data_IF_470472356015
#
_entry.id   IF_470472356015
#
_cell.length_a   1.000
_cell.length_b   1.000
_cell.length_c   1.000
_cell.angle_alpha   90.00
_cell.angle_beta   90.00
_cell.angle_gamma   90.00
#
_symmetry.space_group_name_H-M   'P 1'
#
loop_
_entity.id
_entity.type
_entity.pdbx_description
1 polymer ?
#
# COMPACT_ATOMS: atom_id res chain seq x y z
N UNK A 1 -13.84 -3.16 1.71
CA UNK A 1 -13.56 -1.82 2.44
C UNK A 1 -12.63 -2.30 4.05
N UNK A 2 -12.76 -2.96 5.08
CA UNK A 2 -12.00 -3.48 6.37
C UNK A 2 -10.29 -3.56 5.55
N UNK A 3 -10.61 -4.97 4.61
CA UNK A 3 -9.19 -5.40 4.36
C UNK A 3 -8.23 -4.22 3.83
N UNK A 4 -9.10 -3.47 2.95
CA UNK A 4 -8.14 -1.83 2.03
C UNK A 4 -7.67 -1.18 3.41
N UNK A 5 -8.38 -0.84 4.47
CA UNK A 5 -7.76 -0.19 5.73
C UNK A 5 -6.83 -0.53 6.05
N UNK A 6 -6.79 -1.81 6.62
CA UNK A 6 -6.00 -2.38 7.37
C UNK A 6 -4.67 -3.07 6.43
N UNK A 7 -4.39 -3.50 5.22
CA UNK A 7 -3.24 -3.61 3.96
C UNK A 7 -2.59 -2.11 4.30
N UNK A 8 -3.39 -0.69 4.44
CA UNK A 8 -2.59 0.22 4.34
C UNK A 8 -2.21 0.40 5.85
N UNK A 9 -2.92 0.09 6.80
CA UNK A 9 -1.97 0.51 7.89
C UNK A 9 -0.96 -0.66 7.86
N UNK A 10 -0.83 -1.76 7.72
CA UNK A 10 -0.02 -2.63 7.44
C UNK A 10 1.12 -2.74 6.96
N UNK A 11 1.18 -1.69 5.55
CA UNK A 11 1.85 -1.06 4.69
C UNK A 11 2.79 0.06 5.50
N UNK A 12 1.97 0.57 5.90
CA UNK A 12 3.05 1.97 6.13
C UNK A 12 3.91 1.24 7.68
N UNK A 13 2.84 0.33 8.31
CA UNK A 13 3.76 0.39 9.42
C UNK A 13 4.78 -0.90 9.37
N UNK A 14 4.75 -2.07 8.56
CA UNK A 14 6.27 -2.24 7.55
C UNK A 14 7.25 -1.25 6.87
N UNK A 15 6.77 -0.65 6.25
CA UNK A 15 7.43 0.70 5.81
C UNK A 15 8.42 1.15 6.88
N UNK A 16 7.98 1.79 7.77
CA UNK A 16 8.55 2.32 9.08
C UNK A 16 9.66 1.59 9.57
N UNK A 17 8.86 0.37 9.97
CA UNK A 17 9.94 -0.33 10.62
C UNK A 17 11.18 -0.98 9.77
N UNK A 18 11.23 -0.99 8.63
CA UNK A 18 12.20 -1.48 7.71
C UNK A 18 13.24 -0.48 7.52
N UNK A 19 12.67 1.01 6.98
CA UNK A 19 13.17 1.90 7.02
C UNK A 19 13.65 2.80 8.02
N UNK A 20 13.38 2.50 9.54
CA UNK A 20 14.31 2.79 10.54
C UNK A 20 15.50 1.64 11.43
N UNK A 21 14.92 0.36 10.67
CA UNK A 21 15.94 -0.57 10.74
C UNK A 21 17.24 -0.51 10.16
N UNK A 22 17.41 0.18 9.02
CA UNK A 22 18.17 0.11 7.93
C UNK A 22 18.40 1.44 7.38
N UNK A 23 17.72 2.34 7.62
CA UNK A 23 18.18 3.84 7.28
C UNK A 23 18.21 4.69 8.46
N UNK A 24 17.78 4.39 9.82
CA UNK A 24 17.56 5.00 10.90
C UNK A 24 16.82 5.97 10.67
N UNK A 25 15.96 7.02 12.07
CA UNK A 25 15.05 7.59 12.18
C UNK A 25 15.14 9.09 11.43
N UNK A 26 16.04 8.93 11.25
CA UNK A 26 16.70 10.71 11.06
C UNK A 26 16.28 10.48 9.58
N UNK A 27 16.60 9.50 8.49
CA UNK A 27 16.63 9.24 7.39
C UNK A 27 14.89 9.15 7.14
N UNK A 28 14.37 8.24 7.92
CA UNK A 28 12.68 8.06 8.01
C UNK A 28 11.77 9.46 8.13
N UNK A 29 12.34 10.35 8.65
CA UNK A 29 11.06 11.91 8.81
C UNK A 29 10.94 12.54 7.26
N UNK A 30 12.39 12.39 6.85
CA UNK A 30 11.82 12.61 5.26
C UNK A 30 11.25 11.96 4.44
N UNK A 31 10.97 10.84 4.86
CA UNK A 31 10.22 9.92 3.76
C UNK A 31 8.85 9.68 4.66
N UNK A 32 8.72 10.56 5.64
CA UNK A 32 7.41 10.52 6.57
C UNK A 32 6.71 11.13 5.51
N UNK A 33 4.95 10.51 5.57
CA UNK A 33 4.28 11.68 4.53
C UNK A 33 4.81 11.46 3.27
N UNK A 34 5.65 9.95 2.74
CA UNK A 34 6.17 10.31 1.19
C UNK A 34 5.04 8.90 0.75
N UNK A 35 5.24 8.66 -0.13
CA UNK A 35 4.27 7.96 -1.17
C UNK A 35 4.97 6.44 -0.84
N UNK A 36 3.82 5.81 -1.21
CA UNK A 36 4.29 3.94 -0.86
C UNK A 36 5.73 3.77 -1.93
N UNK A 37 5.23 4.68 -2.87
CA UNK A 37 6.33 4.25 -4.01
C UNK A 37 7.71 4.68 -3.57
N UNK A 38 7.93 5.70 -3.07
CA UNK A 38 9.40 6.54 -3.00
C UNK A 38 9.53 5.68 -1.73
N UNK A 39 8.62 5.30 -0.59
CA UNK A 39 9.26 4.51 0.45
C UNK A 39 10.13 2.91 -0.15
N UNK A 40 9.38 2.27 -1.25
CA UNK A 40 9.72 1.23 -1.39
C UNK A 40 11.45 1.38 -2.26
N UNK A 41 11.06 2.47 -3.01
CA UNK A 41 12.50 3.10 -4.56
C UNK A 41 13.27 3.26 -3.31
N UNK A 42 13.33 3.69 -2.10
CA UNK A 42 14.49 3.69 -0.96
C UNK A 42 14.82 2.65 -0.17
N UNK A 43 14.02 1.64 0.08
CA UNK A 43 14.44 0.14 0.23
C UNK A 43 14.83 -0.95 -0.57
N UNK A 44 15.49 -0.48 -2.46
CA UNK A 44 15.65 -0.69 -3.07
C UNK A 44 15.11 -2.09 -4.07
N UNK A 45 13.73 -1.47 -3.80
CA UNK A 45 12.56 -2.34 -4.94
C UNK A 45 12.47 -1.46 -6.39
N UNK A 46 12.93 -2.33 -7.69
CA UNK A 46 12.86 -1.23 -8.46
C UNK A 46 11.76 -2.17 -9.49
N UNK A 47 10.80 -3.25 -8.85
CA UNK A 47 10.06 -4.23 -9.84
C UNK A 47 8.92 -3.12 -10.13
N UNK A 48 8.77 -2.50 -11.87
CA UNK A 48 7.49 -1.73 -12.09
C UNK A 48 6.06 -2.12 -11.93
N UNK A 49 6.39 -3.49 -11.56
CA UNK A 49 4.83 -4.47 -11.33
C UNK A 49 4.38 -4.05 -9.85
N UNK A 50 5.55 -4.17 -9.02
CA UNK A 50 5.01 -4.08 -7.78
C UNK A 50 4.85 -2.27 -7.39
N UNK A 51 5.71 -2.17 -8.33
CA UNK A 51 5.45 -0.18 -7.45
C UNK A 51 4.03 0.26 -8.22
N UNK A 52 3.68 -0.19 -8.83
CA UNK A 52 2.41 0.16 -9.80
C UNK A 52 0.93 -0.32 -9.27
N UNK A 53 1.23 -1.62 -8.69
CA UNK A 53 0.24 -1.93 -7.63
C UNK A 53 0.12 -1.29 -6.34
N UNK A 54 0.96 -0.88 -5.98
CA UNK A 54 0.59 0.20 -4.36
C UNK A 54 0.69 1.21 -4.95
N UNK A 55 0.37 2.23 -5.98
CA UNK A 55 0.05 3.54 -6.80
C UNK A 55 -1.62 3.09 -7.13
N UNK A 56 -1.94 2.15 -7.96
CA UNK A 56 -2.93 1.49 -7.56
C UNK A 56 -3.80 1.28 -6.55
N UNK A 57 -3.15 0.67 -5.45
CA UNK A 57 -3.67 0.48 -4.31
C UNK A 57 -4.19 1.92 -3.37
N UNK A 58 -3.22 2.68 -3.58
CA UNK A 58 -3.08 3.99 -2.99
C UNK A 58 -4.63 4.65 -3.77
N UNK A 59 -4.25 4.98 -4.74
CA UNK A 59 -5.95 5.64 -5.57
C UNK A 59 -6.94 4.82 -5.45
N UNK A 60 -7.03 3.63 -4.94
CA UNK A 60 -8.10 2.39 -4.49
C UNK A 60 -8.79 2.97 -3.38
N UNK A 61 -7.85 2.86 -2.36
CA UNK A 61 -8.11 3.36 -0.74
C UNK A 61 -8.34 5.04 -0.69
N UNK A 62 -7.91 5.98 -1.31
CA UNK A 62 -8.49 7.42 -1.30
C UNK A 62 -9.48 7.66 -1.99
N UNK A 63 -10.26 6.50 -3.33
CA UNK A 63 -11.47 6.63 -3.37
C UNK A 63 -12.64 6.37 -2.65
N UNK A 64 -12.02 4.70 -1.59
CA UNK A 64 -13.44 4.40 -0.91
C UNK A 64 -13.01 5.31 0.32
N UNK A 65 -12.28 5.63 0.98
CA UNK A 65 -12.10 6.32 2.28
C UNK A 65 -12.99 7.84 1.92
N UNK A 66 -12.99 8.96 0.40
CA UNK A 66 -13.22 10.46 0.40
C UNK A 66 -14.51 10.30 -0.45
N UNK A 67 -15.33 9.16 0.12
CA UNK A 67 -16.88 9.38 -0.50
C UNK A 67 -17.37 9.77 -1.83
N UNK A 68 -17.37 8.42 -2.67
CA UNK A 68 -17.96 8.56 -3.70
C UNK A 68 -18.60 6.69 -4.00
N UNK A 69 -19.28 5.77 -3.02
CA UNK A 69 -19.77 4.98 -3.37
C UNK A 69 -21.40 4.88 -3.17
N UNK A 70 -22.30 4.80 -4.20
CA UNK A 70 -23.88 5.42 -4.70
C UNK A 70 -24.25 3.64 -4.52
N UNK A 71 -25.05 3.37 -3.73
CA UNK A 71 -25.40 2.01 -3.72
C UNK A 71 -25.95 1.08 -4.54
N UNK A 72 -25.64 0.06 -5.64
CA UNK A 72 -26.52 -0.73 -6.74
C UNK A 72 -25.72 -1.89 -6.64
N UNK A 73 -26.41 -3.04 -7.12
CA UNK A 73 -25.81 -4.49 -7.10
C UNK A 73 -24.15 -4.76 -7.14
N UNK A 74 -23.90 -3.74 -8.44
CA UNK A 74 -21.92 -3.58 -9.11
C UNK A 74 -21.49 -3.69 -7.88
N UNK A 75 -21.55 -3.51 -6.70
CA UNK A 75 -20.84 -2.55 -5.61
C UNK A 75 -20.22 -4.38 -5.47
N UNK A 76 -20.41 -5.32 -4.75
CA UNK A 76 -19.96 -6.47 -4.45
C UNK A 76 -19.16 -6.89 -5.55
N UNK A 77 -18.69 -6.83 -6.67
CA UNK A 77 -17.91 -7.44 -7.53
C UNK A 77 -16.96 -6.16 -7.72
N UNK A 78 -17.01 -4.71 -7.16
CA UNK A 78 -15.43 -3.86 -6.92
C UNK A 78 -15.13 -4.12 -5.31
N UNK A 79 -15.86 -4.75 -4.45
CA UNK A 79 -15.48 -4.76 -3.37
C UNK A 79 -14.39 -6.40 -3.16
N UNK A 80 -14.67 -6.64 -3.82
CA UNK A 80 -13.81 -8.25 -4.09
C UNK A 80 -12.40 -8.06 -4.75
N UNK A 81 -12.39 -7.10 -5.60
CA UNK A 81 -11.40 -6.70 -6.78
C UNK A 81 -10.60 -5.98 -5.81
N UNK A 82 -11.23 -4.77 -5.27
CA UNK A 82 -10.30 -3.91 -4.03
C UNK A 82 -9.57 -4.93 -2.72
N UNK A 83 -10.46 -5.76 -2.50
CA UNK A 83 -9.69 -7.31 -1.37
C UNK A 83 -8.73 -7.87 -2.02
N UNK A 84 -8.92 -8.27 -3.29
CA UNK A 84 -8.03 -9.08 -4.23
C UNK A 84 -6.62 -7.74 -4.15
N UNK A 85 -7.28 -6.81 -4.72
CA UNK A 85 -5.61 -5.67 -4.73
C UNK A 85 -4.62 -5.83 -3.88
N UNK A 86 -5.87 -5.74 -2.65
CA UNK A 86 -4.71 -5.31 -0.99
C UNK A 86 -3.98 -6.32 -0.93
N UNK A 87 -4.65 -7.91 -1.23
CA UNK A 87 -4.11 -9.35 -0.84
C UNK A 87 -2.88 -9.50 -1.42
N UNK A 88 -2.94 -9.03 -3.10
CA UNK A 88 -1.56 -8.76 -3.98
C UNK A 88 -0.50 -8.05 -3.82
N UNK A 89 -1.12 -6.70 -2.66
CA UNK A 89 -0.46 -5.64 -2.21
C UNK A 89 0.56 -6.08 -1.25
N UNK A 90 -0.13 -7.00 -0.10
CA UNK A 90 0.88 -7.49 0.60
C UNK A 90 1.35 -8.76 0.57
N UNK A 91 1.10 -9.57 -0.41
CA UNK A 91 2.10 -10.68 -0.98
C UNK A 91 3.37 -10.25 -2.01
N UNK A 92 3.42 -9.03 -2.50
CA UNK A 92 3.76 -8.25 -3.45
C UNK A 92 5.26 -7.99 -2.74
N UNK A 93 4.78 -6.93 -1.75
CA UNK A 93 5.24 -5.76 -0.89
C UNK A 93 6.06 -7.27 0.24
N UNK A 94 5.31 -8.04 0.47
CA UNK A 94 6.26 -8.97 1.36
C UNK A 94 7.38 -9.69 0.99
N UNK A 95 7.36 -10.50 -0.50
CA UNK A 95 8.12 -10.80 -1.08
C UNK A 95 9.15 -10.04 -1.76
N UNK A 96 8.89 -8.60 -2.02
CA UNK A 96 10.14 -7.26 -2.57
C UNK A 96 10.50 -7.05 -1.43
N UNK A 97 10.35 -7.24 -0.12
CA UNK A 97 11.39 -6.75 1.10
C UNK A 97 11.45 -8.12 1.69
N UNK A 98 11.35 -9.54 1.59
CA UNK A 98 12.43 -10.54 2.45
C UNK A 98 11.48 -11.01 3.55
N UNK A 99 9.63 -10.37 3.75
CA UNK A 99 9.16 -10.38 5.14
C UNK A 99 8.02 -11.23 5.23
#
# INVERSE_FOLDING_TARGET
MIVVVFTGMWLEAILHQIIVARHGGDEFKKYDFKSYREKLILLGVSSTEVLDKVDSFKATRKELVHEKVFFDNSEIKVAQQEAELAHQVMSSVSHALDI
#
